data_IF_261422397747
#
_entry.id   IF_261422397747
#
_cell.length_a   1.000
_cell.length_b   1.000
_cell.length_c   1.000
_cell.angle_alpha   90.00
_cell.angle_beta   90.00
_cell.angle_gamma   90.00
#
_symmetry.space_group_name_H-M   'P 1'
#
loop_
_entity.id
_entity.type
_entity.pdbx_description
1 polymer ?
#
# COMPACT_ATOMS: atom_id res chain seq x y z
N UNK A 1 0.81 -1.36 -24.70
CA UNK A 1 0.99 -2.30 -23.77
C UNK A 1 0.29 -0.79 -22.73
N UNK A 2 -0.78 -1.37 -21.88
CA UNK A 2 -1.23 -1.43 -20.91
C UNK A 2 0.10 -1.26 -19.65
N UNK A 3 -0.08 -0.23 -18.96
CA UNK A 3 1.10 -0.22 -17.48
C UNK A 3 0.00 -1.10 -16.58
N UNK A 4 1.17 -2.11 -15.71
CA UNK A 4 0.27 -2.85 -14.87
C UNK A 4 -0.30 -2.41 -13.60
N UNK A 5 -0.86 -2.31 -13.53
CA UNK A 5 -1.76 -1.46 -12.24
C UNK A 5 -0.96 -1.61 -11.07
N UNK A 6 -0.19 -1.08 -10.06
CA UNK A 6 0.46 -1.28 -9.19
C UNK A 6 -0.34 -1.15 -8.15
N UNK A 7 -1.46 -0.31 -7.87
CA UNK A 7 -2.22 -0.30 -6.62
C UNK A 7 -3.76 0.38 -7.13
N UNK A 8 -4.79 0.01 -6.91
CA UNK A 8 -6.86 0.13 -7.27
C UNK A 8 -6.90 1.10 -6.25
N UNK A 9 -7.51 2.49 -6.97
CA UNK A 9 -8.18 3.08 -6.78
C UNK A 9 -9.54 3.06 -6.46
N UNK A 10 -10.45 3.73 -5.26
CA UNK A 10 -11.58 3.33 -5.44
C UNK A 10 -12.11 4.57 -5.65
N UNK A 11 -13.09 4.64 -7.23
CA UNK A 11 -13.44 5.56 -7.84
C UNK A 11 -15.11 6.14 -7.37
N UNK A 12 -15.15 5.72 -5.64
CA UNK A 12 -16.90 6.05 -5.45
C UNK A 12 -16.62 6.79 -4.00
N UNK A 13 -17.18 7.55 -3.45
CA UNK A 13 -17.65 8.45 -2.32
C UNK A 13 -17.71 7.09 -1.39
N UNK A 14 -17.69 6.31 -1.29
CA UNK A 14 -17.42 4.95 -0.33
C UNK A 14 -16.26 4.49 0.35
N UNK A 15 -16.05 4.92 1.76
CA UNK A 15 -15.36 4.38 2.25
C UNK A 15 -15.33 2.91 2.53
N UNK A 16 -13.81 2.18 2.94
CA UNK A 16 -13.64 1.10 3.07
C UNK A 16 -13.32 1.25 4.17
N UNK A 17 -13.25 0.51 5.40
CA UNK A 17 -12.45 0.43 6.65
C UNK A 17 -11.12 -0.17 6.34
N UNK A 18 -11.04 -1.29 4.94
CA UNK A 18 -10.43 -1.82 4.98
C UNK A 18 -9.26 -2.17 3.54
N UNK A 19 -8.09 -2.60 3.27
CA UNK A 19 -8.14 -2.29 1.80
C UNK A 19 -7.09 -4.33 1.16
N UNK A 20 -6.85 -4.42 0.33
CA UNK A 20 -6.36 -5.55 -0.22
C UNK A 20 -5.21 -5.64 -0.04
N UNK A 21 -3.77 -5.90 0.30
CA UNK A 21 -2.41 -6.21 0.19
C UNK A 21 -2.23 -7.00 -0.38
N UNK A 22 -1.76 -7.51 -2.03
CA UNK A 22 -1.70 -8.88 -2.39
C UNK A 22 0.04 -9.08 -2.44
N UNK A 23 0.20 -10.14 -1.81
CA UNK A 23 1.60 -10.37 -2.13
C UNK A 23 1.66 -11.80 -2.61
N UNK A 24 3.19 -12.10 -2.96
CA UNK A 24 3.35 -13.29 -3.89
C UNK A 24 2.68 -14.40 -2.88
N UNK A 25 2.96 -14.46 -1.84
CA UNK A 25 2.70 -15.97 -0.80
C UNK A 25 1.38 -15.89 -0.40
N UNK A 26 0.75 -15.00 -0.09
CA UNK A 26 -0.78 -14.70 0.18
C UNK A 26 -1.14 -13.38 0.00
N UNK A 27 -2.40 -12.91 0.54
CA UNK A 27 -3.98 -11.90 0.19
C UNK A 27 -4.42 -11.52 1.84
N UNK A 28 -4.18 -10.44 2.03
CA UNK A 28 -3.85 -9.48 3.51
C UNK A 28 -5.22 -8.67 3.52
N UNK A 29 -5.50 -8.11 4.42
CA UNK A 29 -6.86 -7.49 4.43
C UNK A 29 -6.52 -5.99 5.73
N UNK A 30 -5.85 -5.00 5.19
CA UNK A 30 -5.26 -4.46 6.08
C UNK A 30 -6.56 -3.49 6.95
N UNK A 31 -6.86 -3.26 8.02
CA UNK A 31 -7.64 -2.14 8.27
C UNK A 31 -6.83 -0.73 8.60
N UNK A 32 -7.67 0.42 7.81
CA UNK A 32 -7.01 1.83 8.06
C UNK A 32 -6.92 2.39 8.93
N UNK A 33 -7.97 1.67 10.10
CA UNK A 33 -7.34 1.98 11.86
C UNK A 33 -6.65 1.67 12.23
N UNK A 34 -5.92 0.77 11.81
CA UNK A 34 -4.58 0.18 12.38
C UNK A 34 -3.47 0.22 11.43
N UNK A 35 -3.57 1.11 10.41
CA UNK A 35 -2.72 1.97 9.57
C UNK A 35 -2.04 2.83 10.10
N UNK A 36 -0.62 3.39 10.21
CA UNK A 36 0.02 4.18 10.96
C UNK A 36 1.45 4.63 10.99
N UNK A 37 2.02 5.47 10.81
CA UNK A 37 3.13 5.74 10.56
C UNK A 37 3.63 5.81 8.96
N UNK A 38 2.74 6.04 8.19
CA UNK A 38 2.82 6.11 7.11
C UNK A 38 3.96 7.20 6.82
N UNK A 39 5.04 6.60 6.09
CA UNK A 39 6.49 7.05 5.73
C UNK A 39 6.80 6.85 4.04
N UNK A 40 6.93 8.08 3.43
CA UNK A 40 7.63 7.51 2.25
C UNK A 40 9.20 8.70 2.09
N UNK A 41 9.79 7.77 1.10
CA UNK A 41 11.57 8.56 0.98
C UNK A 41 11.41 9.55 0.44
N UNK A 42 11.98 10.62 0.57
CA UNK A 42 12.07 12.00 -0.48
C UNK A 42 11.84 11.71 -1.83
N UNK A 43 12.11 11.06 -2.71
CA UNK A 43 12.64 10.75 -3.96
C UNK A 43 10.76 9.86 -4.27
N UNK A 44 10.12 9.61 -3.25
CA UNK A 44 8.91 8.63 -3.65
C UNK A 44 9.27 7.16 -3.96
N UNK A 45 9.92 6.62 -4.05
CA UNK A 45 10.37 5.25 -4.47
C UNK A 45 10.49 4.19 -3.37
N UNK A 46 10.29 4.57 -2.45
CA UNK A 46 9.63 3.26 -1.33
C UNK A 46 8.33 4.42 -0.08
N UNK A 47 7.74 3.21 0.20
CA UNK A 47 6.40 3.88 1.39
C UNK A 47 6.41 2.78 2.24
N UNK A 48 6.56 3.07 3.77
CA UNK A 48 6.80 2.24 5.04
C UNK A 48 5.36 2.64 5.48
N UNK A 49 4.59 1.42 6.25
CA UNK A 49 3.98 2.32 7.34
C UNK A 49 3.49 0.47 8.27
N UNK A 50 2.95 1.23 9.28
CA UNK A 50 2.70 -0.27 10.25
C UNK A 50 1.51 -0.23 10.25
N UNK A 51 1.23 -1.33 10.26
CA UNK A 51 -0.55 -2.42 10.21
C UNK A 51 -0.17 -3.19 11.02
N UNK A 52 -1.95 -4.13 11.28
CA UNK A 52 -2.04 -5.05 12.31
C UNK A 52 -0.91 -6.33 11.83
N UNK A 53 -0.07 -6.61 11.23
CA UNK A 53 0.66 -8.03 10.84
C UNK A 53 2.59 -7.45 10.68
N UNK A 54 2.62 -6.25 11.34
CA UNK A 54 3.75 -5.61 11.39
C UNK A 54 4.01 -4.06 10.25
N UNK A 55 5.40 -3.91 9.83
CA UNK A 55 6.02 -3.00 9.04
C UNK A 55 6.08 -3.67 7.56
N UNK A 56 5.19 -2.88 6.69
CA UNK A 56 5.27 -3.12 5.80
C UNK A 56 6.18 -1.90 4.74
N UNK A 57 6.98 -2.37 3.78
CA UNK A 57 7.98 -1.48 3.14
C UNK A 57 7.71 -1.76 1.85
N UNK A 58 7.71 -0.92 0.89
CA UNK A 58 7.02 -0.81 -0.99
C UNK A 58 7.77 0.07 -1.30
N UNK A 59 8.34 -0.91 -2.78
CA UNK A 59 9.74 -0.49 -3.48
C UNK A 59 9.38 -0.50 -4.68
N UNK A 60 9.83 0.67 -5.67
CA UNK A 60 9.53 0.77 -6.81
C UNK A 60 10.76 1.54 -7.66
N UNK A 61 10.74 1.19 -8.74
CA UNK A 61 11.47 2.23 -9.58
C UNK A 61 11.13 3.50 -10.14
N UNK A 62 10.32 3.64 -9.89
CA UNK A 62 9.32 4.71 -10.18
C UNK A 62 8.55 5.19 -9.18
N UNK A 63 7.97 6.44 -9.33
CA UNK A 63 7.62 7.22 -8.04
C UNK A 63 5.84 6.40 -7.40
N UNK A 64 5.74 6.69 -5.94
CA UNK A 64 4.83 5.74 -5.54
C UNK A 64 4.61 6.97 -5.02
N UNK A 65 4.24 8.43 -5.64
CA UNK A 65 3.51 9.87 -5.31
C UNK A 65 2.21 9.30 -4.95
N UNK A 66 1.58 9.26 -6.45
CA UNK A 66 -0.28 8.66 -6.65
C UNK A 66 -0.20 7.92 -5.49
N UNK A 67 0.08 6.44 -5.26
CA UNK A 67 0.15 5.49 -4.07
C UNK A 67 -0.15 6.82 -2.63
N UNK A 68 1.41 7.49 -2.20
CA UNK A 68 0.87 7.93 -1.32
C UNK A 68 -0.25 8.82 -0.84
N UNK A 69 -0.17 9.82 -1.92
CA UNK A 69 -1.49 10.95 -1.52
C UNK A 69 -3.03 9.98 -1.44
N UNK A 70 -3.33 9.10 -2.43
CA UNK A 70 -4.15 8.07 -2.35
C UNK A 70 -4.32 7.19 -0.82
N UNK A 71 -3.26 6.90 -0.13
CA UNK A 71 -3.19 6.39 1.04
C UNK A 71 -3.98 7.57 2.38
N UNK A 72 -3.06 9.14 1.72
CA UNK A 72 -3.55 10.04 3.16
C UNK A 72 -5.00 9.81 3.50
N UNK A 73 -6.16 9.95 1.62
CA UNK A 73 -7.14 10.20 2.04
C UNK A 73 -7.99 8.29 2.01
N UNK A 74 -7.21 7.69 2.13
CA UNK A 74 -8.13 6.07 2.39
C UNK A 74 -9.14 5.57 1.46
N UNK A 75 -8.15 5.54 -0.29
CA UNK A 75 -9.00 5.60 -0.85
C UNK A 75 -8.56 4.68 -1.76
N UNK A 76 -7.08 4.09 -1.38
CA UNK A 76 -6.24 2.74 -2.59
C UNK A 76 -7.04 1.52 -1.13
N UNK A 77 -7.98 0.79 -2.60
CA UNK A 77 -8.74 -0.51 -2.01
C UNK A 77 -7.95 -1.48 -2.57
N UNK A 78 -6.85 -1.56 -2.58
CA UNK A 78 -5.95 -3.11 -3.23
C UNK A 78 -4.56 -1.93 -3.79
N UNK A 79 -3.64 -2.99 -2.81
CA UNK A 79 -2.14 -3.13 -3.49
C UNK A 79 -1.57 -4.09 -3.83
N UNK A 80 -0.84 -4.10 -5.14
CA UNK A 80 -0.32 -5.27 -5.76
C UNK A 80 0.96 -4.89 -5.42
N UNK A 81 1.43 -6.49 -4.43
CA UNK A 81 2.71 -6.32 -4.08
C UNK A 81 3.90 -7.20 -4.98
N UNK A 82 3.10 -8.16 -6.29
CA UNK A 82 4.19 -8.34 -7.13
C UNK A 82 5.13 -7.73 -7.80
N UNK A 83 3.96 -6.30 -7.91
CA UNK A 83 4.23 -5.54 -9.19
C UNK A 83 4.80 -4.25 -8.69
N UNK A 84 5.21 -4.50 -7.11
CA UNK A 84 6.40 -3.42 -6.28
C UNK A 84 7.17 -4.94 -5.53
N UNK A 85 8.11 -4.38 -4.95
CA UNK A 85 8.91 -4.47 -3.87
C UNK A 85 8.40 -4.86 -2.41
N UNK A 86 7.71 -5.53 -1.99
CA UNK A 86 6.57 -5.52 -1.06
C UNK A 86 7.92 -6.79 0.22
N UNK A 87 7.94 -5.83 1.40
CA UNK A 87 8.24 -6.83 2.15
C UNK A 87 7.16 -6.34 3.89
N UNK A 88 7.11 -7.82 4.57
CA UNK A 88 6.21 -7.56 5.58
C UNK A 88 7.05 -8.09 6.87
N UNK A 89 7.62 -6.97 7.52
CA UNK A 89 8.42 -7.30 8.96
C UNK A 89 7.75 -7.48 10.60
N UNK A 90 7.68 -8.48 10.88
CA UNK A 90 6.57 -8.84 11.86
C UNK A 90 7.31 -7.74 13.50
N UNK A 91 6.47 -7.16 13.97
CA UNK A 91 6.75 -6.19 14.82
C UNK A 91 6.59 -7.17 15.93
N UNK A 92 7.96 -7.21 17.25
CA UNK A 92 7.73 -7.88 18.13
C UNK A 92 6.91 -6.77 19.08
#
# INVERSE_FOLDING_TARGET
>A
MPKETRWTVLDRREIYPRFWLHTEQENLLLSWAMVSQVRASADFLSIRFLCEYGQVLLSAGDSLRGLFEHMQIERVWRIDGPALACRITPID
#
